data_IF_529382617525
#
_entry.id   IF_529382617525
#
_cell.length_a   1.000
_cell.length_b   1.000
_cell.length_c   1.000
_cell.angle_alpha   90.00
_cell.angle_beta   90.00
_cell.angle_gamma   90.00
#
_symmetry.space_group_name_H-M   'P 1'
#
loop_
_entity.id
_entity.type
_entity.pdbx_description
1 polymer ?
#
# COMPACT_ATOMS: atom_id res chain seq x y z
N UNK A 1 3.37 -11.37 6.96
CA UNK A 1 4.56 -10.63 7.25
C UNK A 1 4.85 -9.94 5.66
N UNK A 2 5.19 -8.87 5.94
CA UNK A 2 5.56 -7.78 5.19
C UNK A 2 6.50 -6.87 5.11
N UNK A 3 7.36 -6.63 3.93
CA UNK A 3 9.11 -6.43 3.93
C UNK A 3 8.51 -4.73 3.89
N UNK A 4 9.33 -3.88 4.55
CA UNK A 4 9.70 -2.60 4.47
C UNK A 4 10.30 -2.14 3.34
N UNK A 5 9.98 -1.19 2.39
CA UNK A 5 10.76 -0.62 1.68
C UNK A 5 11.35 0.48 2.17
N UNK A 6 12.79 0.44 2.14
CA UNK A 6 13.98 1.87 2.61
C UNK A 6 13.81 2.68 2.15
N UNK A 7 13.77 3.22 1.10
CA UNK A 7 13.70 4.24 -0.17
C UNK A 7 12.24 4.82 -0.55
N UNK A 8 10.98 4.20 0.07
CA UNK A 8 9.67 4.52 -0.46
C UNK A 8 8.59 5.19 0.51
N UNK A 9 7.78 6.37 -0.55
CA UNK A 9 7.06 6.75 0.68
C UNK A 9 5.74 6.00 0.00
N UNK A 10 4.56 5.90 0.76
CA UNK A 10 3.06 5.96 -0.04
C UNK A 10 2.80 7.15 -1.01
N UNK A 11 3.13 8.44 -0.13
CA UNK A 11 3.00 9.74 -1.67
C UNK A 11 4.24 9.52 -2.83
N UNK A 12 5.04 8.39 -2.94
CA UNK A 12 6.12 8.43 -3.54
C UNK A 12 5.52 7.20 -5.09
N UNK A 13 4.57 6.37 -4.65
CA UNK A 13 4.14 5.20 -5.14
C UNK A 13 2.53 4.83 -5.03
N UNK A 14 2.17 5.72 -4.40
CA UNK A 14 0.48 5.36 -4.40
C UNK A 14 -0.44 6.86 -5.02
N UNK A 15 -1.17 6.22 -5.55
CA UNK A 15 -2.06 7.67 -6.35
C UNK A 15 -2.60 8.17 -4.70
N UNK A 16 -2.94 9.41 -5.11
CA UNK A 16 -3.85 10.65 -3.86
C UNK A 16 -5.27 9.84 -4.34
N UNK A 17 -5.41 9.34 -5.49
CA UNK A 17 -6.94 8.93 -5.75
C UNK A 17 -6.95 7.38 -4.63
N UNK A 18 -6.13 6.93 -4.97
CA UNK A 18 -6.17 5.58 -4.54
C UNK A 18 -6.28 5.68 -2.79
N UNK A 19 -5.73 6.78 -2.31
CA UNK A 19 -4.88 6.82 -0.67
C UNK A 19 -6.40 7.13 -0.57
N UNK A 20 -7.48 7.70 -0.93
CA UNK A 20 -9.11 8.59 -0.69
C UNK A 20 -10.00 7.47 -0.60
N UNK A 21 -9.67 6.67 -1.86
CA UNK A 21 -10.49 5.53 -2.04
C UNK A 21 -10.60 4.26 -0.87
N UNK A 22 -9.36 4.02 -0.90
CA UNK A 22 -9.34 3.35 0.63
C UNK A 22 -9.52 3.60 1.99
N UNK A 23 -10.21 5.03 2.21
CA UNK A 23 -10.78 5.40 2.91
C UNK A 23 -9.40 5.74 4.27
N UNK A 24 -8.19 5.81 3.79
CA UNK A 24 -7.15 5.69 4.78
C UNK A 24 -7.38 7.53 5.43
N UNK A 25 -7.03 8.02 6.24
CA UNK A 25 -6.75 9.39 6.63
C UNK A 25 -5.23 9.60 5.65
N UNK A 26 -5.39 10.25 4.35
CA UNK A 26 -4.86 10.54 3.14
C UNK A 26 -2.94 11.16 4.07
N UNK A 27 -3.30 12.47 5.13
CA UNK A 27 -2.35 12.85 5.34
C UNK A 27 -1.07 11.74 6.26
N UNK A 28 -2.11 10.79 7.19
CA UNK A 28 -1.59 9.81 8.29
C UNK A 28 -0.41 8.64 7.69
N UNK A 29 -0.94 8.40 6.44
CA UNK A 29 -0.79 7.37 5.42
C UNK A 29 -0.06 7.52 4.71
N UNK A 30 0.16 8.73 3.82
CA UNK A 30 1.04 9.55 2.99
C UNK A 30 2.45 9.25 2.92
N UNK A 31 3.14 9.58 4.62
CA UNK A 31 4.45 9.88 4.48
C UNK A 31 5.00 8.56 5.36
N UNK A 32 4.17 7.69 5.36
CA UNK A 32 4.56 6.19 5.99
C UNK A 32 5.36 5.39 4.86
N UNK A 33 6.45 4.33 5.10
CA UNK A 33 7.18 3.63 4.01
C UNK A 33 6.05 2.50 3.27
N UNK A 34 6.08 2.49 2.12
CA UNK A 34 5.50 1.56 1.12
C UNK A 34 6.01 0.23 1.45
N UNK A 35 5.00 -0.81 1.54
CA UNK A 35 5.30 -2.28 2.21
C UNK A 35 5.55 -3.38 0.25
N UNK A 36 6.47 -3.51 0.22
CA UNK A 36 6.55 -4.46 -0.87
C UNK A 36 5.38 -5.64 -0.95
N UNK A 37 4.94 -5.81 -2.09
CA UNK A 37 4.01 -6.98 -2.27
C UNK A 37 4.35 -7.94 -2.80
N UNK A 38 5.78 -7.97 -3.84
CA UNK A 38 6.31 -8.94 -4.56
C UNK A 38 6.71 -10.36 -3.50
N UNK A 39 6.69 -10.26 -2.43
CA UNK A 39 6.83 -11.23 -1.46
C UNK A 39 6.58 -11.33 -0.95
N UNK A 40 5.33 -12.29 -0.05
CA UNK A 40 3.94 -12.46 0.42
C UNK A 40 4.07 -13.69 1.56
N UNK A 41 4.18 -13.46 2.40
CA UNK A 41 3.82 -14.99 3.88
C UNK A 41 2.51 -14.58 4.44
N UNK A 42 1.49 -15.74 4.50
CA UNK A 42 0.71 -15.72 5.29
C UNK A 42 0.28 -16.92 5.97
N UNK A 43 0.01 -16.84 7.19
CA UNK A 43 -0.83 -17.60 8.05
C UNK A 43 -2.37 -17.80 8.15
N UNK A 44 -2.84 -19.58 7.35
CA UNK A 44 -4.01 -19.08 7.43
C UNK A 44 -4.95 -19.08 8.60
N UNK A 45 -5.21 -18.10 8.52
CA UNK A 45 -6.45 -17.37 9.70
C UNK A 45 -7.26 -16.78 9.52
N UNK A 46 -8.43 -16.41 9.86
CA UNK A 46 -10.00 -15.63 9.27
C UNK A 46 -9.53 -14.45 8.88
N UNK A 47 -8.10 -13.64 10.61
CA UNK A 47 -7.75 -12.51 9.55
C UNK A 47 -7.31 -12.14 8.38
N UNK A 48 -6.14 -13.47 8.35
CA UNK A 48 -5.46 -13.03 7.26
C UNK A 48 -6.47 -13.17 5.52
N UNK A 49 -7.15 -13.95 5.93
CA UNK A 49 -8.28 -14.22 4.82
C UNK A 49 -8.82 -13.03 4.92
N UNK A 50 -9.75 -12.30 5.67
CA UNK A 50 -10.48 -11.17 5.39
C UNK A 50 -9.45 -9.87 4.53
N UNK A 51 -8.38 -10.72 5.18
CA UNK A 51 -7.44 -9.08 4.77
C UNK A 51 -6.97 -9.33 2.93
N UNK A 52 -6.67 -10.41 2.55
CA UNK A 52 -6.59 -11.11 1.21
C UNK A 52 -7.89 -10.66 0.32
N UNK A 53 -9.16 -10.86 1.12
CA UNK A 53 -10.66 -10.73 0.36
C UNK A 53 -10.60 -9.37 0.22
N UNK A 54 -10.43 -8.55 0.92
CA UNK A 54 -10.30 -6.83 0.71
C UNK A 54 -9.53 -6.53 -0.11
N UNK A 55 -7.80 -6.96 -0.28
CA UNK A 55 -6.86 -6.82 -1.16
C UNK A 55 -7.63 -7.42 -2.56
N UNK A 56 -8.01 -8.23 -2.60
CA UNK A 56 -8.59 -8.90 -3.87
C UNK A 56 -9.49 -7.74 -4.49
N UNK A 57 -10.61 -7.97 -3.96
CA UNK A 57 -11.85 -6.96 -3.43
C UNK A 57 -11.58 -5.41 -4.37
N UNK A 58 -10.34 -4.55 -3.69
CA UNK A 58 -10.04 -3.32 -3.95
C UNK A 58 -9.41 -3.40 -5.08
N UNK A 59 -8.51 -4.75 -5.78
CA UNK A 59 -7.34 -4.87 -6.78
C UNK A 59 -8.65 -5.26 -8.10
N UNK A 60 -9.78 -5.74 -7.36
CA UNK A 60 -10.82 -5.81 -9.11
C UNK A 60 -11.01 -4.52 -9.52
N UNK A 61 -11.67 -3.50 -8.06
CA UNK A 61 -11.84 -1.67 -8.61
C UNK A 61 -10.86 -1.04 -9.33
N UNK A 62 -11.47 -0.37 -10.44
CA UNK A 62 -10.92 0.36 -11.69
C UNK A 62 -10.37 1.60 -11.33
N UNK A 63 -11.34 2.02 -10.27
CA UNK A 63 -11.50 3.37 -9.73
C UNK A 63 -9.86 3.62 -8.93
N UNK A 64 -9.24 2.65 -8.36
CA UNK A 64 -8.23 2.21 -7.41
C UNK A 64 -6.90 1.79 -7.81
N UNK A 65 -7.34 0.81 -9.22
CA UNK A 65 -6.10 0.14 -10.17
C UNK A 65 -5.86 1.13 -10.68
N UNK A 66 -6.73 2.19 -11.81
CA UNK A 66 -6.53 2.34 -12.56
C UNK A 66 -5.72 3.95 -12.13
N UNK A 67 -4.96 4.69 -12.70
CA UNK A 67 -4.72 5.79 -12.88
C UNK A 67 -5.24 6.36 -13.59
N UNK A 68 -6.62 7.00 -13.21
CA UNK A 68 -7.73 7.65 -14.69
C UNK A 68 -7.00 8.17 -14.90
N UNK A 69 -6.63 8.83 -16.16
CA UNK A 69 -6.02 10.16 -16.99
C UNK A 69 -6.59 11.51 -16.98
N UNK A 70 -6.48 11.76 -15.29
CA UNK A 70 -6.63 13.32 -15.29
C UNK A 70 -6.27 13.89 -14.22
N UNK A 71 -4.83 14.56 -14.35
CA UNK A 71 -4.33 15.50 -13.38
C UNK A 71 -4.89 15.35 -11.87
N UNK A 72 -4.05 13.90 -11.36
CA UNK A 72 -4.26 13.94 -9.86
C UNK A 72 -3.58 15.23 -9.17
N UNK A 73 -3.87 15.75 -8.22
CA UNK A 73 -2.99 16.79 -7.65
C UNK A 73 -1.69 16.34 -6.99
N UNK A 74 -1.33 15.10 -7.36
CA UNK A 74 0.08 14.22 -6.73
C UNK A 74 0.95 14.03 -8.15
N UNK A 75 0.47 14.11 -9.40
CA UNK A 75 1.27 14.51 -10.50
C UNK A 75 2.51 15.06 -10.86
N UNK A 76 1.97 16.76 -10.10
CA UNK A 76 2.96 17.16 -9.53
C UNK A 76 3.59 17.74 -8.16
N UNK A 77 3.67 16.68 -7.08
CA UNK A 77 4.18 16.69 -6.04
C UNK A 77 5.61 16.33 -6.32
N UNK A 78 6.85 17.19 -5.62
CA UNK A 78 7.79 16.84 -5.85
C UNK A 78 7.84 15.48 -5.04
N UNK A 79 8.62 14.51 -5.98
CA UNK A 79 8.79 13.19 -5.28
C UNK A 79 7.61 11.84 -5.73
N UNK A 80 6.80 12.35 -6.23
CA UNK A 80 6.09 11.14 -6.67
C UNK A 80 6.46 10.27 -8.08
N UNK A 81 6.55 9.20 -8.19
CA UNK A 81 6.82 8.28 -9.16
C UNK A 81 6.01 7.79 -10.27
N UNK A 82 4.87 6.71 -9.56
CA UNK A 82 3.48 6.35 -10.52
C UNK A 82 3.05 5.59 -9.30
N UNK A 83 1.45 5.57 -9.60
CA UNK A 83 1.08 4.50 -8.94
C UNK A 83 1.64 3.26 -8.97
N UNK A 84 1.79 2.32 -7.94
CA UNK A 84 2.01 0.51 -7.78
C UNK A 84 0.92 0.32 -7.59
N UNK A 85 -0.21 0.07 -8.25
CA UNK A 85 -1.61 0.12 -7.81
C UNK A 85 -1.47 -1.25 -7.26
N UNK A 86 -1.70 -2.64 -7.12
CA UNK A 86 -1.55 -3.81 -6.28
C UNK A 86 -1.07 -3.63 -4.60
N UNK A 87 0.36 -3.01 -4.90
CA UNK A 87 1.22 -2.91 -4.24
C UNK A 87 0.89 -1.58 -2.89
N UNK A 88 0.47 -0.52 -3.46
CA UNK A 88 -0.50 0.56 -2.81
C UNK A 88 -1.82 0.21 -2.06
N UNK A 89 -2.59 -0.91 -2.72
CA UNK A 89 -3.87 -1.49 -2.28
C UNK A 89 -3.11 -2.33 -0.76
N UNK A 90 -2.31 -3.34 -0.94
CA UNK A 90 -1.88 -4.02 0.34
C UNK A 90 -1.16 -2.95 1.38
N UNK A 91 0.04 -2.55 1.10
CA UNK A 91 0.38 -1.27 1.75
C UNK A 91 -0.41 -0.53 2.54
N UNK A 92 -1.71 -0.01 2.04
CA UNK A 92 -2.37 0.97 2.49
C UNK A 92 -3.66 0.17 3.68
N UNK A 93 -4.26 -0.91 3.45
CA UNK A 93 -4.89 -1.89 3.69
C UNK A 93 -3.90 -2.40 5.12
N UNK A 94 -2.64 -2.74 4.99
CA UNK A 94 -2.04 -3.28 5.87
C UNK A 94 -2.41 -2.41 7.17
N UNK A 95 -1.74 -1.20 6.60
CA UNK A 95 -1.49 -0.18 7.95
C UNK A 95 -2.77 0.19 8.75
N UNK A 96 -3.92 0.24 7.31
CA UNK A 96 -5.25 0.52 8.27
C UNK A 96 -5.37 -0.36 9.34
N UNK A 97 -5.25 -2.01 8.96
CA UNK A 97 -5.48 -2.76 10.25
C UNK A 97 -4.51 -2.95 11.01
N UNK A 98 -3.69 -2.18 11.29
CA UNK A 98 -2.55 -1.73 12.70
C UNK A 98 -2.02 -3.17 12.34
N UNK A 99 -1.16 -3.83 11.50
CA UNK A 99 -0.41 -4.65 11.17
C UNK A 99 1.13 -4.18 11.43
N UNK A 100 1.86 -4.88 11.77
CA UNK A 100 3.33 -4.36 12.04
C UNK A 100 3.98 -5.04 10.88
N UNK A 101 4.64 -4.00 10.60
CA UNK A 101 5.78 -4.86 9.07
C UNK A 101 7.24 -5.00 10.01
N UNK A 102 7.91 -6.15 9.50
CA UNK A 102 9.13 -6.47 9.65
C UNK A 102 10.28 -5.16 8.97
N UNK A 103 10.92 -5.31 9.53
CA UNK A 103 12.34 -4.09 8.96
C UNK A 103 13.13 -5.26 8.35
N UNK A 104 13.68 -5.44 7.15
CA UNK A 104 15.00 -6.08 6.56
C UNK A 104 15.82 -6.39 7.36
N UNK A 105 16.51 -5.70 8.43
CA UNK A 105 17.67 -5.96 9.59
C UNK A 105 16.78 -7.23 10.41
N UNK A 106 15.83 -6.61 10.71
CA UNK A 106 15.04 -7.59 11.79
C UNK A 106 15.04 -9.00 11.04
N UNK A 107 14.95 -9.31 9.64
CA UNK A 107 14.53 -10.12 9.12
C UNK A 107 16.03 -11.06 8.81
N UNK A 108 17.16 -10.36 9.24
CA UNK A 108 18.61 -10.88 9.18
C UNK A 108 18.68 -11.57 10.54
N UNK A 109 18.15 -11.35 11.73
CA UNK A 109 18.45 -11.86 12.79
C UNK A 109 17.45 -12.96 13.20
N UNK A 110 16.51 -12.71 12.50
CA UNK A 110 15.69 -14.42 12.77
C UNK A 110 16.15 -16.02 11.85
#
# INVERSE_FOLDING_TARGET
>A
AAMRLKCCTESDWTSAKALKLLGGDVYSIADLPQLGAYFLMFRKTTTAMAFVEDWLRYSEDPDILMESGGTSNMEGAPGYQRHMADQSIFSVLFKQRGFEAMSLEDGHKA
#
